data_IF_230995337924
#
_entry.id   IF_230995337924
#
_cell.length_a   1.000
_cell.length_b   1.000
_cell.length_c   1.000
_cell.angle_alpha   90.00
_cell.angle_beta   90.00
_cell.angle_gamma   90.00
#
_symmetry.space_group_name_H-M   'P 1'
#
loop_
_entity.id
_entity.type
_entity.pdbx_description
1 polymer ?
#
# COMPACT_ATOMS: atom_id res chain seq x y z
N UNK A 1 -13.27 2.79 -1.60
CA UNK A 1 -12.56 4.03 -2.54
C UNK A 1 -11.86 3.45 -3.14
N UNK A 2 -11.33 3.95 -5.02
CA UNK A 2 -10.73 3.72 -5.45
C UNK A 2 -9.40 4.24 -5.03
N UNK A 3 -8.07 3.66 -5.29
CA UNK A 3 -6.62 4.35 -4.93
C UNK A 3 -6.88 5.78 -6.55
N UNK A 4 -6.32 6.82 -5.62
CA UNK A 4 -6.10 8.43 -6.60
C UNK A 4 -4.67 7.67 -7.59
N UNK A 5 -4.12 7.25 -6.42
CA UNK A 5 -2.09 7.37 -7.56
C UNK A 5 -1.77 6.06 -6.99
N UNK A 6 -1.07 5.11 -7.75
CA UNK A 6 -0.76 3.86 -7.99
C UNK A 6 1.18 3.67 -8.65
N UNK A 7 1.88 3.81 -7.46
CA UNK A 7 3.07 3.33 -8.01
C UNK A 7 3.81 2.41 -8.32
N UNK A 8 4.42 1.97 -9.31
CA UNK A 8 4.41 0.74 -9.66
C UNK A 8 6.11 0.33 -9.70
N UNK A 9 7.02 1.24 -9.15
CA UNK A 9 8.32 1.41 -9.13
C UNK A 9 8.30 0.16 -8.19
N UNK A 10 10.01 -0.58 -8.05
CA UNK A 10 10.24 -1.33 -7.45
C UNK A 10 10.96 -1.05 -6.55
N UNK A 11 10.80 -1.70 -4.97
CA UNK A 11 11.64 -1.52 -4.09
C UNK A 11 13.20 -0.78 -3.90
N UNK A 12 13.22 -0.03 -3.72
CA UNK A 12 14.38 0.53 -3.18
C UNK A 12 15.25 1.93 -4.39
N UNK A 13 13.43 1.58 -5.75
CA UNK A 13 13.85 3.24 -6.42
C UNK A 13 13.25 4.34 -6.03
N UNK A 14 13.01 4.60 -4.58
CA UNK A 14 12.61 6.29 -3.91
C UNK A 14 11.65 5.70 -3.65
N UNK A 15 10.89 4.95 -2.91
CA UNK A 15 9.47 4.42 -2.92
C UNK A 15 9.01 5.11 -1.54
N UNK A 16 10.06 5.08 -0.47
CA UNK A 16 10.07 5.70 0.57
C UNK A 16 9.97 7.39 0.16
N UNK A 17 10.82 7.99 -0.03
CA UNK A 17 10.63 9.57 -0.47
C UNK A 17 9.69 9.79 -1.20
N UNK A 18 8.90 8.94 -2.20
CA UNK A 18 7.38 8.87 -2.99
C UNK A 18 6.38 8.89 -2.03
N UNK A 19 6.24 8.34 -1.07
CA UNK A 19 5.21 7.89 -0.05
C UNK A 19 5.11 8.91 0.67
N UNK A 20 5.71 9.58 1.40
CA UNK A 20 6.18 11.14 2.14
C UNK A 20 5.84 12.42 1.26
N UNK A 21 6.65 12.23 0.37
CA UNK A 21 5.46 13.08 -1.38
C UNK A 21 3.98 13.02 -1.59
N UNK A 22 3.40 11.95 -1.42
CA UNK A 22 2.58 11.83 -1.97
C UNK A 22 1.24 11.90 -0.26
N UNK A 23 2.26 12.21 0.47
CA UNK A 23 1.31 12.25 2.15
C UNK A 23 1.19 14.08 2.15
N UNK A 24 2.58 14.70 1.66
CA UNK A 24 2.82 15.76 1.78
C UNK A 24 1.65 16.70 0.85
N UNK A 25 1.43 16.29 -0.28
CA UNK A 25 0.27 16.71 -1.22
C UNK A 25 -1.16 16.16 -1.16
N UNK A 26 -1.63 15.42 -0.17
CA UNK A 26 -2.62 15.01 0.18
C UNK A 26 -3.53 13.91 -0.08
N UNK A 27 -2.42 13.00 -0.85
CA UNK A 27 -2.83 11.85 -1.62
C UNK A 27 -2.08 10.76 -0.31
N UNK A 28 -2.10 11.27 1.06
CA UNK A 28 -2.00 10.16 1.90
C UNK A 28 -3.58 9.67 2.80
N UNK A 29 -3.13 8.71 3.44
CA UNK A 29 -2.24 7.89 4.09
C UNK A 29 -1.97 6.41 2.59
N UNK A 30 -0.59 6.62 2.59
CA UNK A 30 0.10 5.55 1.27
C UNK A 30 0.75 4.47 1.80
N UNK A 31 -0.24 3.48 0.91
CA UNK A 31 -0.09 2.41 1.24
C UNK A 31 1.34 2.13 0.90
N UNK A 32 2.34 1.29 1.59
CA UNK A 32 3.37 1.05 1.63
C UNK A 32 4.19 0.09 2.01
N UNK A 33 5.17 -0.79 1.89
CA UNK A 33 6.04 -2.07 2.54
C UNK A 33 6.08 -1.67 4.00
N UNK A 34 6.64 -0.05 4.62
CA UNK A 34 6.74 0.10 5.96
C UNK A 34 5.61 0.27 6.21
N UNK A 35 4.11 0.44 5.91
CA UNK A 35 2.92 0.69 6.41
C UNK A 35 2.52 -1.20 6.93
N UNK A 36 2.49 -1.59 5.69
CA UNK A 36 2.79 -3.52 5.64
C UNK A 36 3.07 -4.09 7.12
N UNK A 37 4.80 -3.52 7.06
CA UNK A 37 5.37 -4.26 8.19
C UNK A 37 5.15 -3.87 9.69
N UNK A 38 4.30 -2.68 9.83
CA UNK A 38 3.85 -2.22 10.80
C UNK A 38 2.74 -3.03 11.19
N UNK A 39 1.96 -3.71 10.55
CA UNK A 39 0.30 -3.97 10.80
C UNK A 39 0.27 -5.45 10.34
N UNK A 40 -0.02 -6.25 11.28
CA UNK A 40 -0.15 -7.35 11.46
C UNK A 40 -1.13 -7.88 10.71
N UNK A 41 -2.56 -7.15 10.49
CA UNK A 41 -3.64 -7.19 9.58
C UNK A 41 -3.21 -7.24 8.17
N UNK A 42 -2.47 -6.30 7.60
CA UNK A 42 -1.99 -5.88 6.33
C UNK A 42 -0.73 -7.08 6.38
N UNK A 43 0.35 -7.89 6.83
CA UNK A 43 0.54 -8.64 6.59
C UNK A 43 0.01 -10.15 6.12
N UNK A 44 -1.28 -10.19 7.31
CA UNK A 44 -1.85 -11.23 7.07
C UNK A 44 -2.65 -11.29 5.71
N UNK A 45 -3.24 -10.36 5.32
CA UNK A 45 -4.15 -10.25 3.72
C UNK A 45 -3.04 -10.71 2.35
N UNK A 46 -1.45 -9.95 2.96
CA UNK A 46 -0.55 -10.18 1.99
C UNK A 46 0.39 -11.64 1.88
N UNK A 47 -0.09 -12.23 2.96
CA UNK A 47 -0.30 -13.83 2.74
C UNK A 47 -0.72 -14.48 2.77
N UNK A 48 -2.25 -13.84 2.36
CA UNK A 48 -3.34 -14.58 1.73
C UNK A 48 -3.39 -14.96 0.30
N UNK A 49 -2.40 -13.56 -0.50
CA UNK A 49 -2.53 -13.35 -1.38
C UNK A 49 -1.49 -14.13 -2.21
N UNK A 50 -0.37 -14.37 -1.24
CA UNK A 50 0.48 -15.03 -1.98
C UNK A 50 0.51 -16.72 -1.70
N UNK A 51 -0.51 -16.83 -1.13
CA UNK A 51 -0.78 -18.45 -0.88
C UNK A 51 -1.83 -18.66 -1.74
N UNK A 52 -2.44 -17.81 -3.27
CA UNK A 52 -3.28 -18.09 -4.25
C UNK A 52 -4.43 -17.73 -3.77
N UNK A 53 -4.99 -17.43 -2.57
CA UNK A 53 -6.55 -16.89 -1.98
C UNK A 53 -6.76 -15.55 -3.07
N UNK A 54 -8.11 -15.51 -3.42
CA UNK A 54 -8.57 -14.59 -4.13
C UNK A 54 -8.15 -13.29 -3.14
N UNK A 55 -7.83 -12.28 -3.88
CA UNK A 55 -7.63 -11.14 -3.04
C UNK A 55 -9.25 -9.85 -2.67
N UNK A 56 -9.15 -9.66 -1.86
CA UNK A 56 -10.28 -8.44 -1.41
C UNK A 56 -9.35 -7.14 -1.38
N UNK A 57 -8.81 -6.58 -3.03
CA UNK A 57 -8.70 -5.17 -2.62
C UNK A 57 -9.39 -4.14 -1.83
N UNK A 58 -10.59 -4.22 -2.17
CA UNK A 58 -11.76 -3.20 -0.99
C UNK A 58 -10.83 -3.09 0.32
N UNK A 59 -10.72 -4.21 1.18
CA UNK A 59 -10.29 -4.37 2.36
C UNK A 59 -8.48 -4.42 2.19
N UNK A 60 -7.65 -4.68 1.66
CA UNK A 60 -6.51 -4.61 1.28
C UNK A 60 -5.97 -2.90 1.46
N UNK A 61 -6.59 -2.50 0.23
CA UNK A 61 -6.83 -1.06 0.39
C UNK A 61 -7.81 0.10 1.34
N UNK A 62 -8.00 -0.39 1.74
CA UNK A 62 -9.25 0.44 2.93
C UNK A 62 -8.86 1.12 3.50
N UNK A 63 -8.71 2.49 3.44
CA UNK A 63 -8.52 4.29 4.40
C UNK A 63 -7.19 4.14 3.89
N UNK A 64 -6.41 4.06 2.73
CA UNK A 64 -5.84 4.13 1.54
C UNK A 64 -5.71 5.28 0.50
N UNK A 65 -5.01 5.89 0.21
CA UNK A 65 -6.19 6.68 -0.95
C UNK A 65 -4.70 6.46 -2.17
N UNK A 66 -3.00 6.60 -1.68
CA UNK A 66 -2.54 5.48 -3.03
C UNK A 66 -1.82 4.44 -2.37
N UNK A 67 -1.12 3.87 -2.97
CA UNK A 67 0.10 2.59 -2.97
C UNK A 67 1.04 2.63 -3.69
N UNK A 68 2.44 2.66 -3.14
CA UNK A 68 3.34 2.83 -3.57
C UNK A 68 4.81 1.30 -3.19
#
# INVERSE_FOLDING_TARGET
MSLMVIGTGFGRTGTDSMREALTMLGFGPCHHMSEVMGHAKQKRLWRALARGEAPDWAQLFAGYKSCV
#
